data_IF_255576565963
#
_entry.id   IF_255576565963
#
_cell.length_a   1.000
_cell.length_b   1.000
_cell.length_c   1.000
_cell.angle_alpha   90.00
_cell.angle_beta   90.00
_cell.angle_gamma   90.00
#
_symmetry.space_group_name_H-M   'P 1'
#
loop_
_entity.id
_entity.type
_entity.pdbx_description
1 polymer ?
#
# COMPACT_ATOMS: atom_id res chain seq x y z
N UNK A 1 -2.34 -8.22 -9.44
CA UNK A 1 -1.08 -8.17 -8.23
C UNK A 1 -1.20 -7.36 -7.61
N UNK A 2 -1.33 -7.64 -5.92
CA UNK A 2 -1.06 -7.04 -5.19
C UNK A 2 0.37 -7.15 -4.33
N UNK A 3 1.09 -6.41 -3.94
CA UNK A 3 2.15 -6.07 -3.41
C UNK A 3 2.00 -5.21 -1.91
N UNK A 4 2.29 -5.47 -0.88
CA UNK A 4 2.92 -4.65 0.60
C UNK A 4 4.27 -4.32 0.27
N UNK A 5 4.37 -3.11 0.32
CA UNK A 5 5.33 -2.55 1.15
C UNK A 5 5.77 -2.28 1.82
N UNK A 6 6.80 -2.45 2.45
CA UNK A 6 7.28 -2.59 4.41
C UNK A 6 8.62 -2.33 4.47
N UNK A 7 8.44 -1.49 5.76
CA UNK A 7 9.67 -0.80 5.98
C UNK A 7 9.82 0.13 7.08
N UNK A 8 10.63 0.76 7.40
CA UNK A 8 10.73 1.52 8.35
C UNK A 8 10.03 3.01 7.55
N UNK A 9 10.06 4.17 8.49
CA UNK A 9 9.94 5.83 7.74
C UNK A 9 11.17 5.79 7.23
N UNK A 10 10.87 6.78 6.16
CA UNK A 10 12.05 7.15 5.16
C UNK A 10 13.11 6.16 4.54
N UNK A 11 12.91 4.66 4.46
CA UNK A 11 13.46 3.65 4.38
C UNK A 11 13.27 3.61 2.31
N UNK A 12 13.04 4.52 1.74
CA UNK A 12 12.87 4.40 0.33
C UNK A 12 11.72 4.53 0.02
N UNK A 13 10.41 3.66 0.56
CA UNK A 13 9.56 2.66 0.20
C UNK A 13 8.56 3.51 -1.28
N UNK A 14 8.36 4.72 -1.22
CA UNK A 14 7.71 5.36 -2.21
C UNK A 14 8.78 5.83 -3.78
N UNK A 15 10.01 6.15 -3.59
CA UNK A 15 10.92 5.71 -4.19
C UNK A 15 11.16 4.63 -5.21
N UNK A 16 11.05 3.34 -4.29
CA UNK A 16 10.89 1.64 -4.60
C UNK A 16 9.59 1.50 -5.78
N UNK A 17 8.12 1.86 -4.92
CA UNK A 17 6.80 2.20 -5.78
C UNK A 17 7.37 3.18 -7.13
N UNK A 18 7.70 4.18 -7.47
CA UNK A 18 8.02 5.02 -8.42
C UNK A 18 8.43 4.60 -9.08
N UNK A 19 9.66 3.99 -8.91
CA UNK A 19 10.71 2.90 -9.77
C UNK A 19 10.08 1.88 -10.60
N UNK A 20 9.20 1.37 -9.98
CA UNK A 20 8.40 -0.17 -10.48
C UNK A 20 7.41 0.37 -11.24
N UNK A 21 6.91 1.52 -10.95
CA UNK A 21 5.56 2.16 -11.73
C UNK A 21 6.27 2.55 -12.86
N UNK A 22 7.45 3.21 -13.24
CA UNK A 22 7.63 4.65 -13.48
C UNK A 22 7.14 5.76 -13.87
N UNK A 23 6.39 5.95 -12.65
CA UNK A 23 5.47 7.21 -12.40
C UNK A 23 5.62 7.51 -11.43
N UNK A 24 5.47 9.17 -11.04
CA UNK A 24 5.61 9.66 -9.69
C UNK A 24 4.48 9.43 -8.82
N UNK A 25 4.46 9.56 -7.75
CA UNK A 25 3.54 8.89 -6.70
C UNK A 25 2.72 10.45 -6.89
N UNK A 26 2.77 11.37 -7.19
CA UNK A 26 1.82 12.89 -7.47
C UNK A 26 0.78 12.17 -9.33
N UNK A 27 1.13 10.97 -9.76
CA UNK A 27 0.25 10.59 -10.52
C UNK A 27 -0.54 9.12 -9.88
N UNK A 28 -1.09 8.75 -8.67
CA UNK A 28 -0.99 7.79 -8.44
C UNK A 28 -2.87 7.98 -8.21
N UNK A 29 -3.35 7.08 -8.08
CA UNK A 29 -4.86 7.25 -7.74
C UNK A 29 -4.92 6.03 -6.34
N UNK A 30 -5.35 6.96 -5.36
CA UNK A 30 -5.53 5.86 -4.08
C UNK A 30 -7.41 6.19 -4.22
N UNK A 31 -7.00 4.36 -4.16
CA UNK A 31 -8.83 3.84 -3.73
C UNK A 31 -8.62 3.35 -2.37
N UNK A 32 -10.35 3.12 -1.96
CA UNK A 32 -10.46 3.31 -0.58
C UNK A 32 -12.12 2.18 -0.88
N UNK A 33 -12.39 1.26 -0.45
CA UNK A 33 -13.44 0.43 -0.54
C UNK A 33 -13.82 0.35 -2.05
N UNK A 34 -12.99 0.24 -3.59
CA UNK A 34 -13.62 0.21 -4.39
C UNK A 34 -13.79 1.89 -5.20
N UNK A 35 -13.56 2.93 -4.19
CA UNK A 35 -13.84 4.31 -4.65
C UNK A 35 -12.54 4.80 -4.75
N UNK A 36 -11.86 6.09 -6.16
CA UNK A 36 -11.05 7.13 -5.79
C UNK A 36 -11.57 8.05 -4.66
N UNK A 37 -10.42 8.32 -3.97
CA UNK A 37 -10.33 9.23 -2.58
C UNK A 37 -9.80 10.94 -3.55
N UNK A 38 -10.96 11.81 -3.83
CA UNK A 38 -11.00 12.75 -4.42
C UNK A 38 -9.98 13.89 -4.03
N UNK A 39 -9.29 14.24 -4.41
CA UNK A 39 -8.32 15.24 -4.00
C UNK A 39 -6.80 14.34 -3.23
N UNK A 40 -7.09 13.24 -3.07
CA UNK A 40 -5.39 11.86 -2.48
C UNK A 40 -4.96 11.90 -3.55
N UNK A 41 -4.15 12.48 -4.14
CA UNK A 41 -3.40 11.96 -5.26
C UNK A 41 -2.18 11.36 -4.80
N UNK A 42 -1.75 11.65 -3.15
CA UNK A 42 -0.56 10.99 -2.58
C UNK A 42 -1.50 10.67 -0.84
N UNK A 43 -0.96 9.28 0.04
CA UNK A 43 -0.93 9.10 1.14
C UNK A 43 -0.94 9.99 1.78
N UNK A 44 -1.22 11.30 2.53
CA UNK A 44 -0.49 12.35 3.29
C UNK A 44 -0.09 11.60 4.55
N UNK A 45 1.19 12.34 4.80
CA UNK A 45 1.51 11.65 6.07
C UNK A 45 1.12 12.18 7.20
N UNK A 46 1.02 10.66 8.00
CA UNK A 46 -0.21 10.91 9.22
C UNK A 46 -1.89 10.84 8.86
N UNK A 47 -2.38 10.71 7.59
CA UNK A 47 -3.55 10.30 7.51
C UNK A 47 -3.20 8.71 6.73
N UNK A 48 -2.27 7.99 6.72
CA UNK A 48 -2.16 6.73 6.13
C UNK A 48 -3.12 5.32 6.64
N UNK A 49 -3.35 4.81 5.56
CA UNK A 49 -4.36 3.20 5.99
C UNK A 49 -4.16 2.66 5.38
N UNK A 50 -3.58 1.48 5.61
CA UNK A 50 -2.14 0.38 5.08
C UNK A 50 -3.91 -0.28 3.76
N UNK A 51 -4.79 -0.19 4.33
CA UNK A 51 -5.81 -0.60 3.29
C UNK A 51 -6.15 0.30 2.09
N UNK A 52 -5.69 1.01 2.03
CA UNK A 52 -5.34 2.50 0.78
C UNK A 52 -4.51 1.29 0.02
N UNK A 53 -5.48 1.34 -2.09
CA UNK A 53 -5.04 1.18 -2.87
C UNK A 53 -4.60 1.91 -3.69
N UNK A 54 -2.48 1.84 -3.37
CA UNK A 54 -2.13 2.92 -4.88
C UNK A 54 -2.14 1.83 -6.10
N UNK A 55 -2.46 3.07 -6.99
CA UNK A 55 -2.94 2.94 -8.30
C UNK A 55 -2.04 3.49 -9.22
N UNK A 56 -1.61 3.01 -10.11
CA UNK A 56 -1.29 3.71 -11.75
C UNK A 56 -1.35 3.29 -12.88
N UNK A 57 -1.58 4.17 -13.51
CA UNK A 57 -2.75 4.42 -14.95
C UNK A 57 -1.26 3.75 -15.85
N UNK A 58 -0.06 3.96 -15.64
CA UNK A 58 1.37 2.99 -16.43
C UNK A 58 1.12 1.47 -16.34
N UNK A 59 0.73 1.53 -14.60
CA UNK A 59 1.11 -0.33 -14.34
C UNK A 59 -0.42 -0.58 -13.82
N UNK A 60 -1.33 -0.57 -14.38
CA UNK A 60 -2.73 -1.07 -14.01
C UNK A 60 -3.20 -2.18 -13.55
N UNK A 61 -2.21 -3.21 -13.91
CA UNK A 61 -2.40 -4.42 -13.10
C UNK A 61 -2.02 -5.07 -11.56
N UNK A 62 -1.00 -3.32 -11.73
CA UNK A 62 -0.41 -3.82 -9.64
C UNK A 62 -1.26 -2.74 -8.73
N UNK A 63 -1.75 -3.66 -7.63
CA UNK A 63 -2.00 -2.59 -6.27
C UNK A 63 -0.97 -2.94 -5.26
N UNK A 64 -0.76 -1.54 -5.19
CA UNK A 64 0.40 -1.44 -4.06
C UNK A 64 -0.57 -0.53 -2.73
N UNK A 65 0.26 -1.40 -1.48
CA UNK A 65 -0.14 -1.02 -0.22
C UNK A 65 1.09 -0.64 0.32
N UNK A 66 1.15 0.91 1.50
CA UNK A 66 2.66 0.87 1.85
C UNK A 66 2.22 0.68 3.27
N UNK A 67 3.19 0.57 4.32
CA UNK A 67 2.87 0.15 5.53
C UNK A 67 3.29 1.59 6.72
N UNK A 68 3.29 2.38 5.49
CA UNK A 68 4.02 4.06 6.44
C UNK A 68 5.33 4.42 6.92
N UNK A 69 6.20 3.05 7.27
CA UNK A 69 7.42 3.31 8.44
C UNK A 69 6.58 2.67 9.58
N UNK A 70 7.86 1.77 10.00
CA UNK A 70 7.43 1.39 11.16
C UNK A 70 8.74 1.92 12.19
N UNK A 71 7.95 2.81 13.18
CA UNK A 71 9.07 3.42 14.00
C UNK A 71 9.59 2.37 15.04
N UNK A 72 10.54 2.62 15.69
CA UNK A 72 11.38 1.71 16.77
C UNK A 72 9.96 2.08 17.85
N UNK A 73 9.77 0.70 18.59
CA UNK A 73 8.83 0.93 19.83
C UNK A 73 6.63 0.90 19.31
N UNK A 74 6.90 1.17 18.09
CA UNK A 74 5.63 1.07 18.06
C UNK A 74 4.96 -0.48 17.42
N UNK A 75 4.11 -1.18 18.71
CA UNK A 75 3.56 -1.89 18.38
C UNK A 75 2.29 -2.05 17.69
N UNK A 76 1.52 -0.99 17.97
CA UNK A 76 0.55 -0.65 16.94
C UNK A 76 1.29 -0.90 15.05
N UNK A 77 2.18 -0.10 14.88
CA UNK A 77 2.22 -0.74 13.42
C UNK A 77 2.39 -1.80 13.24
N UNK A 78 3.33 -2.48 13.65
CA UNK A 78 3.41 -3.66 13.74
C UNK A 78 2.04 -4.62 13.65
N UNK A 79 1.11 -4.59 14.64
CA UNK A 79 0.05 -5.17 14.74
C UNK A 79 -1.02 -4.55 13.38
N UNK A 80 -0.78 -3.43 12.91
CA UNK A 80 -1.25 -3.21 12.12
C UNK A 80 -1.22 -3.80 10.52
N UNK A 81 -0.18 -4.21 10.40
CA UNK A 81 0.65 -5.09 9.66
C UNK A 81 0.32 -6.65 9.45
N UNK A 82 0.67 -7.06 10.64
CA UNK A 82 0.17 -8.17 11.25
C UNK A 82 -1.54 -8.93 10.36
N UNK A 83 -2.55 -7.80 11.09
CA UNK A 83 -3.99 -8.05 10.83
C UNK A 83 -3.75 -7.44 9.14
N UNK A 84 -3.69 -6.88 8.79
CA UNK A 84 -3.60 -6.31 6.95
C UNK A 84 -3.03 -7.74 6.79
N UNK A 85 -1.75 -8.46 6.89
CA UNK A 85 -1.49 -9.22 5.94
C UNK A 85 -2.01 -10.97 6.24
N UNK A 86 -2.86 -10.88 7.77
CA UNK A 86 -3.37 -12.03 8.19
C UNK A 86 -4.87 -11.90 7.35
N UNK A 87 -5.59 -10.71 7.02
CA UNK A 87 -7.17 -10.69 5.85
C UNK A 87 -6.59 -10.76 4.77
N UNK A 88 -5.73 -10.72 4.39
CA UNK A 88 -5.37 -10.74 2.72
C UNK A 88 -4.87 -11.79 2.29
N UNK A 89 -4.67 -12.68 3.85
CA UNK A 89 -3.84 -14.06 3.30
C UNK A 89 -5.07 -15.25 3.28
N UNK A 90 -5.88 -14.45 3.96
CA UNK A 90 -6.87 -15.68 4.25
C UNK A 90 -8.06 -15.06 3.43
N UNK A 91 -7.96 -14.53 2.61
CA UNK A 91 -8.85 -13.88 1.54
C UNK A 91 -9.20 -15.19 0.73
N UNK A 92 -8.94 -16.43 0.76
CA UNK A 92 -8.53 -17.89 0.29
C UNK A 92 -10.22 -17.75 -1.33
N UNK A 93 -10.72 -16.94 -0.61
CA UNK A 93 -12.36 -16.99 -1.22
C UNK A 93 -12.30 -15.98 -2.69
N UNK A 94 -11.17 -14.97 -2.60
CA UNK A 94 -11.17 -14.11 -3.73
C UNK A 94 -10.16 -13.62 -3.98
N UNK A 95 -8.77 -14.52 -5.23
CA UNK A 95 -8.12 -14.35 -5.29
C UNK A 95 -7.80 -12.45 -5.93
N UNK A 96 -8.67 -11.98 -6.27
CA UNK A 96 -8.62 -10.06 -6.53
C UNK A 96 -8.06 -9.68 -5.42
N UNK A 97 -7.87 -10.13 -4.13
CA UNK A 97 -8.18 -9.29 -3.06
C UNK A 97 -6.91 -9.52 -1.86
N UNK A 98 -6.44 -11.05 -2.21
CA UNK A 98 -5.49 -11.40 -1.84
C UNK A 98 -4.03 -11.04 -2.56
N UNK A 99 -3.15 -11.00 -1.28
CA UNK A 99 -1.61 -10.24 -1.28
C UNK A 99 -0.82 -11.05 -1.93
N UNK A 100 0.03 -10.85 -2.77
CA UNK A 100 0.86 -11.64 -3.66
C UNK A 100 2.16 -11.88 -2.95
N UNK A 101 2.78 -10.73 -2.85
CA UNK A 101 4.01 -10.31 -2.31
C UNK A 101 3.86 -9.71 -1.83
N UNK A 102 4.52 -9.57 -0.14
CA UNK A 102 5.63 -8.44 0.81
C UNK A 102 6.83 -7.93 0.26
N UNK A 103 7.03 -6.87 -0.12
CA UNK A 103 8.35 -6.39 -0.05
C UNK A 103 9.32 -5.30 1.06
#
# INVERSE_FOLDING_TARGET
FRVLILGRANAGKTTLIERLTGASMDKAEVWRDGKILPGQVRPKRGLHNINDEIRFRPKPGFVFHDSHGIEAGSATELSTVQLFVERRSSAVKNLRTQLHVIW
#
